data_IF_031065295670
#
_entry.id   IF_031065295670
#
_cell.length_a   1.000
_cell.length_b   1.000
_cell.length_c   1.000
_cell.angle_alpha   90.00
_cell.angle_beta   90.00
_cell.angle_gamma   90.00
#
_symmetry.space_group_name_H-M   'P 1'
#
loop_
_entity.id
_entity.type
_entity.pdbx_description
1 polymer ?
#
# COMPACT_ATOMS: atom_id res chain seq x y z
N UNK A 1 33.93 5.16 -12.90
CA UNK A 1 33.35 4.41 -11.45
C UNK A 1 32.04 3.51 -11.59
N UNK A 2 31.97 2.63 -11.98
CA UNK A 2 30.11 2.33 -11.74
C UNK A 2 30.11 1.51 -10.62
N UNK A 3 29.69 2.31 -9.91
CA UNK A 3 28.93 1.93 -8.76
C UNK A 3 28.50 0.55 -8.80
N UNK A 4 28.72 -0.65 -8.34
CA UNK A 4 28.49 -2.02 -8.18
C UNK A 4 27.47 -1.50 -7.69
N UNK A 5 26.50 -2.46 -8.48
CA UNK A 5 25.05 -2.90 -7.92
C UNK A 5 25.00 -3.95 -6.54
N UNK A 6 24.56 -3.34 -5.56
CA UNK A 6 24.48 -4.04 -4.33
C UNK A 6 23.17 -5.00 -4.70
N UNK A 7 23.53 -6.00 -4.31
CA UNK A 7 22.79 -7.11 -4.64
C UNK A 7 22.24 -7.18 -2.91
N UNK A 8 20.62 -7.24 -3.15
CA UNK A 8 20.44 -7.16 -1.88
C UNK A 8 20.11 -8.67 -1.01
N UNK A 9 20.83 -8.51 0.26
CA UNK A 9 20.72 -9.15 1.20
C UNK A 9 19.33 -10.20 0.96
N UNK A 10 19.15 -11.50 0.59
CA UNK A 10 17.59 -12.14 1.28
C UNK A 10 17.18 -12.28 2.64
N UNK A 11 16.66 -11.06 3.19
CA UNK A 11 16.21 -10.99 4.84
C UNK A 11 14.70 -10.78 4.47
N UNK A 12 14.10 -10.79 5.78
CA UNK A 12 12.72 -10.70 6.08
C UNK A 12 11.81 -9.58 5.56
N UNK A 13 12.97 -7.93 5.69
CA UNK A 13 12.99 -7.05 5.76
C UNK A 13 12.51 -6.77 4.11
N UNK A 14 13.84 -7.80 2.84
CA UNK A 14 13.82 -7.36 1.66
C UNK A 14 12.29 -8.27 0.85
N UNK A 15 11.87 -9.05 1.76
CA UNK A 15 10.93 -9.80 1.28
C UNK A 15 9.50 -8.81 1.61
N UNK A 16 9.74 -8.83 2.83
CA UNK A 16 8.28 -7.51 2.82
C UNK A 16 8.58 -6.30 1.99
N UNK A 17 9.30 -5.63 1.74
CA UNK A 17 9.54 -4.48 0.61
C UNK A 17 9.10 -5.06 -0.16
N UNK A 18 9.51 -6.19 -0.92
CA UNK A 18 8.87 -6.59 -2.22
C UNK A 18 7.33 -6.21 -2.00
N UNK A 19 7.03 -7.48 -1.34
CA UNK A 19 5.56 -7.69 -1.53
C UNK A 19 4.63 -6.81 -1.29
N UNK A 20 5.21 -6.07 -0.36
CA UNK A 20 4.48 -4.46 -0.06
C UNK A 20 4.53 -3.17 -1.07
N UNK A 21 5.44 -3.14 -1.71
CA UNK A 21 5.98 -2.26 -2.99
C UNK A 21 4.94 -2.72 -4.46
N UNK A 22 5.51 -4.21 -4.26
CA UNK A 22 4.86 -4.54 -5.75
C UNK A 22 3.13 -4.47 -5.55
N UNK A 23 2.52 -5.26 -4.28
CA UNK A 23 1.36 -4.85 -4.00
C UNK A 23 0.47 -3.46 -4.28
N UNK A 24 0.85 -2.79 -3.78
CA UNK A 24 0.77 -1.05 -3.88
C UNK A 24 0.74 -0.83 -5.23
N UNK A 25 1.86 -1.08 -5.71
CA UNK A 25 1.71 -0.58 -7.36
C UNK A 25 0.61 -1.53 -8.51
N UNK A 26 0.96 -2.85 -8.44
CA UNK A 26 -0.13 -3.59 -8.64
C UNK A 26 -1.51 -2.92 -8.14
N UNK A 27 -2.08 -2.63 -7.04
CA UNK A 27 -3.14 -1.76 -7.08
C UNK A 27 -3.57 -0.75 -7.54
N UNK A 28 -2.45 0.45 -7.58
CA UNK A 28 -3.01 1.50 -8.31
C UNK A 28 -2.25 1.74 -9.52
N UNK A 29 -2.00 1.24 -10.15
CA UNK A 29 -1.55 1.17 -11.35
C UNK A 29 -2.37 0.30 -12.43
N UNK A 30 -2.05 -0.93 -12.05
CA UNK A 30 -2.57 -1.82 -13.09
C UNK A 30 -4.20 -2.59 -12.51
N UNK A 31 -4.60 -2.38 -11.08
CA UNK A 31 -5.86 -3.05 -11.27
C UNK A 31 -6.36 -1.83 -10.78
N UNK A 32 -6.34 -0.40 -10.95
CA UNK A 32 -7.04 0.55 -10.36
C UNK A 32 -8.69 0.29 -10.79
N UNK A 33 -8.92 0.01 -12.26
CA UNK A 33 -9.92 -0.12 -12.76
C UNK A 33 -10.62 -1.40 -12.50
N UNK A 34 -9.69 -2.65 -11.92
CA UNK A 34 -10.51 -3.85 -11.77
C UNK A 34 -11.52 -4.31 -10.41
N UNK A 35 -12.49 -4.74 -10.78
CA UNK A 35 -13.43 -5.31 -9.99
C UNK A 35 -13.05 -6.63 -9.08
N UNK A 36 -13.34 -6.44 -7.64
CA UNK A 36 -12.41 -7.35 -6.94
C UNK A 36 -13.69 -7.51 -5.69
N UNK A 37 -13.60 -8.66 -5.35
CA UNK A 37 -14.02 -9.13 -3.46
C UNK A 37 -13.84 -8.33 -2.37
N UNK A 38 -12.90 -7.55 -2.88
CA UNK A 38 -12.13 -6.49 -1.88
C UNK A 38 -12.05 -4.96 -1.43
N UNK A 39 -13.27 -5.06 -2.59
CA UNK A 39 -13.96 -2.94 -2.65
C UNK A 39 -14.90 -3.19 -1.74
N UNK A 40 -14.38 -1.81 -1.32
CA UNK A 40 -15.23 -1.35 -0.09
C UNK A 40 -16.74 -0.96 -0.56
N UNK A 41 -17.94 -1.35 -0.06
CA UNK A 41 -19.22 -0.89 -0.81
C UNK A 41 -19.30 -1.89 -1.89
N UNK A 42 -20.04 -1.10 -2.36
CA UNK A 42 -20.68 -1.88 -3.96
C UNK A 42 -19.60 -1.10 -5.02
N UNK A 43 -18.73 -0.89 -4.57
CA UNK A 43 -17.51 -0.67 -5.70
C UNK A 43 -17.16 -1.93 -6.38
N UNK A 44 -17.23 -1.13 -7.71
CA UNK A 44 -16.08 -1.94 -9.37
C UNK A 44 -14.83 -1.33 -9.35
N UNK A 45 -14.55 -0.19 -8.92
CA UNK A 45 -12.93 0.64 -9.11
C UNK A 45 -12.82 0.92 -7.76
N UNK A 46 -11.11 1.41 -7.99
CA UNK A 46 -10.68 2.15 -6.86
C UNK A 46 -11.00 3.32 -7.02
N UNK A 47 -11.46 4.22 -7.71
CA UNK A 47 -11.94 5.22 -7.63
C UNK A 47 -13.70 5.66 -7.03
N UNK A 48 -14.43 3.93 -7.59
CA UNK A 48 -16.04 4.31 -6.42
C UNK A 48 -15.73 3.88 -5.62
N UNK A 49 -14.85 3.31 -4.98
CA UNK A 49 -14.06 2.61 -3.85
C UNK A 49 -14.06 4.37 -3.02
N UNK A 50 -13.74 4.95 -3.28
CA UNK A 50 -13.62 6.29 -2.51
C UNK A 50 -14.71 7.10 -2.38
N UNK A 51 -15.70 7.21 -3.89
CA UNK A 51 -17.05 8.12 -3.95
C UNK A 51 -18.02 7.22 -2.83
N UNK A 52 -17.83 5.42 -2.38
CA UNK A 52 -18.66 4.92 -1.57
C UNK A 52 -18.40 5.24 -0.16
N UNK A 53 -16.89 5.42 0.22
CA UNK A 53 -16.28 6.07 1.87
C UNK A 53 -16.94 7.52 1.48
N UNK A 54 -17.79 8.33 0.69
CA UNK A 54 -18.01 9.75 0.90
C UNK A 54 -16.66 10.21 0.69
N UNK A 55 -16.09 10.06 0.42
CA UNK A 55 -14.34 10.83 -0.09
C UNK A 55 -14.60 11.75 -1.39
N UNK A 56 -13.94 12.78 -1.30
CA UNK A 56 -13.70 13.75 -2.71
C UNK A 56 -12.59 13.35 -3.89
N UNK A 57 -12.48 13.26 -4.65
CA UNK A 57 -11.56 13.27 -5.97
C UNK A 57 -9.98 13.88 -5.63
N UNK A 58 -10.26 14.28 -4.74
CA UNK A 58 -9.12 14.76 -4.41
C UNK A 58 -8.25 14.05 -3.27
N UNK A 59 -8.71 13.52 -2.28
CA UNK A 59 -8.60 12.27 -0.81
C UNK A 59 -7.72 10.89 -2.43
N UNK A 60 -8.70 10.79 -3.55
CA UNK A 60 -8.51 9.48 -3.83
C UNK A 60 -6.56 9.99 -4.76
N UNK A 61 -6.66 10.63 -5.36
CA UNK A 61 -5.37 11.43 -6.06
C UNK A 61 -4.21 11.00 -5.01
N UNK A 62 -4.67 11.92 -3.80
CA UNK A 62 -3.49 12.02 -2.43
C UNK A 62 -2.89 10.92 -2.11
N UNK A 63 -3.87 9.71 -1.63
CA UNK A 63 -3.64 8.84 -1.01
C UNK A 63 -2.79 8.01 -2.72
N UNK A 64 -3.41 8.02 -3.43
CA UNK A 64 -2.83 7.14 -4.55
C UNK A 64 -1.52 7.26 -5.37
N UNK A 65 -1.03 9.35 -4.90
CA UNK A 65 0.21 9.67 -5.07
C UNK A 65 1.44 8.55 -3.74
N UNK A 66 0.74 8.95 -2.48
CA UNK A 66 1.56 8.68 -1.60
C UNK A 66 1.73 7.08 -1.49
N UNK A 67 1.27 6.32 -1.94
CA UNK A 67 0.99 4.70 -1.94
C UNK A 67 1.79 4.16 -3.19
N UNK A 68 1.75 4.58 -4.15
CA UNK A 68 2.84 4.51 -5.26
C UNK A 68 3.93 4.79 -5.16
N UNK A 69 4.14 6.25 -4.91
CA UNK A 69 5.87 6.64 -3.97
C UNK A 69 6.34 5.53 -2.72
N UNK A 70 5.66 5.53 -1.90
CA UNK A 70 5.96 4.32 -1.15
C UNK A 70 6.61 2.99 -1.58
N UNK A 71 5.27 2.49 -2.36
CA UNK A 71 6.02 1.53 -3.59
C UNK A 71 6.85 1.03 -4.19
N UNK A 72 6.84 3.09 -4.87
CA UNK A 72 8.64 3.01 -5.90
C UNK A 72 9.40 3.00 -4.58
N UNK A 73 9.23 3.55 -3.82
CA UNK A 73 10.59 4.12 -2.60
C UNK A 73 10.93 2.36 -1.93
N UNK A 74 10.34 1.12 -1.45
CA UNK A 74 10.21 -0.02 -0.56
C UNK A 74 11.16 -0.70 -2.24
N UNK A 75 10.68 -0.78 -3.02
CA UNK A 75 11.66 -1.42 -4.25
C UNK A 75 13.20 -0.67 -4.44
N UNK A 76 13.05 0.87 -4.45
CA UNK A 76 14.15 0.93 -5.35
C UNK A 76 15.05 1.14 -3.64
N UNK A 77 14.72 1.11 -2.68
CA UNK A 77 15.10 1.08 -1.54
C UNK A 77 16.15 -0.48 -1.40
N UNK A 78 15.63 -1.44 -1.92
CA UNK A 78 16.73 -2.57 -2.34
C UNK A 78 18.40 -2.49 -2.58
N UNK A 79 18.38 -1.09 -3.14
CA UNK A 79 19.41 -1.20 -3.87
C UNK A 79 20.30 0.41 -3.33
N UNK A 80 19.47 1.38 -2.96
CA UNK A 80 19.88 2.42 -2.25
C UNK A 80 19.01 2.61 -0.94
N UNK A 81 20.08 3.65 -0.31
CA UNK A 81 19.34 4.11 0.76
C UNK A 81 18.48 5.20 0.72
N UNK A 82 17.36 4.47 0.84
CA UNK A 82 15.75 5.75 0.91
C UNK A 82 15.41 5.31 2.00
N UNK A 83 14.12 6.72 2.64
CA UNK A 83 13.39 6.65 3.60
C UNK A 83 12.39 5.49 3.64
N UNK A 84 12.72 3.52 4.04
CA UNK A 84 11.88 2.87 4.07
C UNK A 84 11.22 2.92 5.15
N UNK A 85 11.33 3.32 5.85
CA UNK A 85 10.92 3.11 7.74
C UNK A 85 9.84 4.17 7.45
N UNK A 86 10.42 5.74 7.12
CA UNK A 86 8.91 6.50 7.17
C UNK A 86 8.08 6.34 5.91
N UNK A 87 8.16 5.75 4.95
CA UNK A 87 7.48 5.08 3.40
C UNK A 87 6.45 3.91 4.31
N UNK A 88 6.89 3.32 4.98
CA UNK A 88 5.92 2.29 5.70
C UNK A 88 5.06 2.69 6.94
N UNK A 89 5.65 3.58 7.92
CA UNK A 89 4.87 4.04 8.39
C UNK A 89 3.80 5.25 8.08
N UNK A 90 4.21 6.06 6.91
CA UNK A 90 3.06 6.45 5.51
C UNK A 90 2.05 5.37 5.67
N UNK A 91 2.00 4.46 4.97
CA UNK A 91 1.30 3.44 4.27
C UNK A 91 0.73 2.81 5.41
N UNK A 92 1.26 2.75 7.05
CA UNK A 92 0.66 2.22 7.69
C UNK A 92 -0.53 2.90 8.16
N UNK A 93 -0.15 4.31 8.36
CA UNK A 93 -1.21 5.18 8.55
C UNK A 93 -3.12 4.99 7.59
N UNK A 94 -2.05 5.02 6.10
CA UNK A 94 -3.23 4.71 5.38
C UNK A 94 -4.07 3.65 5.90
N UNK A 95 -3.38 2.77 5.76
CA UNK A 95 -4.08 1.30 6.10
C UNK A 95 -4.80 1.01 7.22
N UNK A 96 -4.79 1.90 8.27
CA UNK A 96 -5.76 2.29 9.54
C UNK A 96 -6.71 3.44 8.92
N UNK A 97 -6.60 4.06 7.75
CA UNK A 97 -7.76 4.50 7.62
C UNK A 97 -8.33 3.84 6.75
N UNK A 98 -7.84 3.04 5.87
CA UNK A 98 -8.44 2.21 4.72
C UNK A 98 -9.62 0.83 5.88
N UNK A 99 -9.52 0.99 6.63
CA UNK A 99 -9.87 0.43 7.77
C UNK A 99 -10.92 0.35 8.52
N UNK A 100 -10.76 2.19 8.77
CA UNK A 100 -11.54 2.81 9.00
C UNK A 100 -12.90 2.82 8.24
N UNK A 101 -12.47 2.97 6.67
CA UNK A 101 -13.54 3.46 5.86
C UNK A 101 -14.70 2.13 5.64
N UNK A 102 -13.22 0.75 5.56
CA UNK A 102 -14.79 -0.67 5.48
C UNK A 102 -15.47 -0.60 6.88
N UNK A 103 -15.28 -0.48 8.07
CA UNK A 103 -15.71 -0.11 9.16
C UNK A 103 -17.11 0.60 8.95
N UNK A 104 -16.70 1.97 8.13
CA UNK A 104 -17.74 3.12 8.47
C UNK A 104 -19.02 2.74 7.25
N UNK A 105 -18.87 1.96 6.01
CA UNK A 105 -19.42 1.31 5.17
C UNK A 105 -20.03 0.08 5.91
N UNK A 106 -19.84 -0.49 6.54
CA UNK A 106 -20.51 -1.44 6.98
C UNK A 106 -20.03 -3.35 6.22
N UNK A 107 -18.67 -2.69 6.04
CA UNK A 107 -18.27 -4.21 4.73
C UNK A 107 -18.41 -5.31 5.92
N UNK A 108 -18.44 -6.74 5.22
CA UNK A 108 -17.69 -7.19 5.94
C UNK A 108 -16.12 -7.85 6.18
N UNK A 109 -15.84 -7.97 7.40
CA UNK A 109 -14.48 -8.26 7.94
C UNK A 109 -13.40 -8.67 6.79
N UNK A 110 -13.65 -9.26 5.59
CA UNK A 110 -13.37 -10.30 4.53
C UNK A 110 -12.77 -9.12 3.82
N UNK A 111 -13.45 -7.89 3.33
CA UNK A 111 -13.00 -6.74 2.32
C UNK A 111 -11.65 -6.14 2.54
N UNK A 112 -11.76 -6.27 3.83
CA UNK A 112 -10.79 -5.43 5.18
C UNK A 112 -8.95 -6.31 5.02
N UNK A 113 -9.22 -7.67 4.33
CA UNK A 113 -8.38 -8.08 4.96
C UNK A 113 -7.28 -7.70 4.27
N UNK A 114 -7.02 -7.79 2.71
CA UNK A 114 -5.58 -6.67 2.09
C UNK A 114 -5.29 -5.24 2.61
N UNK A 115 -6.25 -4.56 3.46
CA UNK A 115 -5.45 -3.37 4.34
C UNK A 115 -5.25 -3.56 5.68
N UNK A 116 -5.82 -4.97 6.14
CA UNK A 116 -4.80 -5.46 7.30
C UNK A 116 -3.96 -6.13 6.99
N UNK A 117 -3.57 -7.02 6.04
CA UNK A 117 -2.23 -7.72 5.93
C UNK A 117 -1.06 -6.55 5.60
N UNK A 118 -1.01 -5.51 4.77
CA UNK A 118 -0.69 -5.09 4.42
C UNK A 118 -0.22 -3.83 5.80
N UNK A 119 -1.32 -3.77 6.92
CA UNK A 119 -0.88 -2.99 7.51
C UNK A 119 0.62 -3.53 8.26
N UNK A 120 0.34 -4.93 8.93
CA UNK A 120 0.93 -5.85 9.38
C UNK A 120 2.23 -6.00 8.81
N UNK A 121 2.25 -5.96 7.62
CA UNK A 121 3.87 -5.75 6.52
C UNK A 121 4.37 -4.15 7.16
N UNK A 122 3.38 -3.48 6.88
CA UNK A 122 4.02 -1.93 6.96
C UNK A 122 4.92 -1.62 8.41
N UNK A 123 4.19 -2.42 9.15
CA UNK A 123 5.09 -2.54 11.16
C UNK A 123 5.95 -2.92 10.89
N UNK A 124 5.77 -4.11 10.14
CA UNK A 124 7.12 -5.07 10.31
C UNK A 124 8.48 -4.89 9.64
N UNK A 125 8.14 -3.77 8.42
CA UNK A 125 8.88 -3.16 7.52
C UNK A 125 9.51 -1.82 8.49
N UNK A 126 8.73 -1.32 9.24
CA UNK A 126 8.97 -0.39 10.16
C UNK A 126 9.76 -0.76 11.15
N UNK A 127 9.55 -1.41 11.92
CA UNK A 127 10.13 -2.51 13.24
C UNK A 127 11.97 -2.68 12.56
N UNK A 128 11.73 -2.98 11.04
CA UNK A 128 13.05 -4.19 10.78
C UNK A 128 14.06 -2.98 9.84
N UNK A 129 13.60 -1.56 9.11
CA UNK A 129 14.13 -0.90 8.85
C UNK A 129 15.17 -0.10 9.54
#
# INVERSE_FOLDING_TARGET
MLEEISVPEFTILTLLQIIVGLGLLNVWLIRAGSATDYRGGEATTLKEEFQAYGLPDGAFYLVGAMKIGAGVTFLAGLWTELPVRSASGIVALLMMGALAMHVKVGDPPRRSLPAALMLMMCLGIFYLA
#
